data_IF_000998385398
#
_entry.id   IF_000998385398
#
_cell.length_a   1.000
_cell.length_b   1.000
_cell.length_c   1.000
_cell.angle_alpha   90.00
_cell.angle_beta   90.00
_cell.angle_gamma   90.00
#
_symmetry.space_group_name_H-M   'P 1'
#
loop_
_entity.id
_entity.type
_entity.pdbx_description
1 polymer ?
#
# COMPACT_ATOMS: atom_id res chain seq x y z
N UNK A 1 2.88 -11.43 -24.15
CA UNK A 1 3.28 -11.26 -22.94
C UNK A 1 2.76 -11.72 -21.61
N UNK A 2 3.94 -12.56 -21.64
CA UNK A 2 3.13 -13.20 -19.82
C UNK A 2 4.20 -13.79 -19.24
N UNK A 3 4.35 -13.46 -17.89
CA UNK A 3 5.85 -13.51 -16.91
C UNK A 3 4.94 -13.17 -15.10
N UNK A 4 5.82 -13.43 -14.46
CA UNK A 4 5.65 -13.34 -12.79
C UNK A 4 5.88 -11.87 -12.42
N UNK A 5 5.87 -11.93 -11.14
CA UNK A 5 6.39 -10.48 -10.16
C UNK A 5 6.59 -10.69 -9.04
N UNK A 6 7.31 -10.85 -8.78
CA UNK A 6 8.18 -11.33 -7.07
C UNK A 6 8.31 -9.63 -6.52
N UNK A 7 7.12 -9.36 -5.35
CA UNK A 7 7.68 -7.99 -4.15
C UNK A 7 7.53 -8.40 -2.66
N UNK A 8 8.52 -7.83 -2.43
CA UNK A 8 9.30 -8.20 -0.50
C UNK A 8 9.46 -6.86 -0.60
N UNK A 9 8.55 -6.44 0.80
CA UNK A 9 8.50 -5.16 1.66
C UNK A 9 8.95 -5.36 3.10
N UNK A 10 9.64 -5.04 2.92
CA UNK A 10 10.35 -4.56 4.99
C UNK A 10 9.78 -3.24 5.30
N UNK A 11 8.87 -3.24 6.71
CA UNK A 11 8.55 -2.08 7.20
C UNK A 11 9.35 -2.30 8.68
N UNK A 12 10.05 -1.19 9.14
CA UNK A 12 10.54 -1.36 10.59
C UNK A 12 10.16 0.07 11.13
N UNK A 13 9.26 -0.17 11.87
CA UNK A 13 9.18 0.79 13.44
C UNK A 13 10.49 1.13 14.10
N UNK A 14 11.15 2.61 13.94
CA UNK A 14 12.22 2.81 14.75
C UNK A 14 11.90 4.09 15.84
N UNK A 15 12.45 3.82 16.72
CA UNK A 15 12.65 4.92 18.03
C UNK A 15 11.48 5.38 18.10
N UNK A 16 10.30 6.42 17.10
CA UNK A 16 9.47 6.49 17.58
C UNK A 16 8.16 5.97 16.91
N UNK A 17 6.98 6.30 17.46
CA UNK A 17 6.08 5.09 16.94
C UNK A 17 5.17 5.68 15.66
N UNK A 18 5.54 6.91 15.29
CA UNK A 18 5.68 7.84 14.10
C UNK A 18 6.48 7.46 13.07
N UNK A 19 7.85 6.85 13.13
CA UNK A 19 8.78 6.80 12.29
C UNK A 19 8.96 5.35 11.65
N UNK A 20 8.74 4.73 10.68
CA UNK A 20 8.85 3.40 9.97
C UNK A 20 9.97 3.74 8.66
N UNK A 21 10.99 2.92 8.92
CA UNK A 21 11.39 2.55 7.69
C UNK A 21 11.25 1.54 6.56
N UNK A 22 11.47 1.59 5.32
CA UNK A 22 10.61 0.96 4.41
C UNK A 22 11.78 0.72 3.45
N UNK A 23 11.83 -0.64 3.26
CA UNK A 23 12.34 -1.02 2.08
C UNK A 23 11.63 -1.99 1.06
N UNK A 24 11.68 -1.50 -0.35
CA UNK A 24 10.72 -2.20 -0.95
C UNK A 24 11.39 -2.78 -2.37
N UNK A 25 11.33 -4.27 -2.89
CA UNK A 25 12.38 -4.93 -3.71
C UNK A 25 11.13 -5.84 -4.44
N UNK A 26 11.30 -5.73 -5.97
CA UNK A 26 10.25 -5.75 -7.10
C UNK A 26 11.31 -6.72 -8.00
N UNK A 27 11.13 -7.84 -8.12
CA UNK A 27 11.48 -8.30 -9.26
C UNK A 27 10.74 -8.89 -10.58
N UNK A 28 10.96 -8.70 -11.56
CA UNK A 28 9.93 -9.27 -12.74
C UNK A 28 10.79 -10.02 -13.80
N UNK A 29 9.65 -10.93 -14.25
CA UNK A 29 10.03 -11.95 -15.37
C UNK A 29 8.95 -12.27 -16.32
N UNK A 30 9.36 -11.28 -17.36
CA UNK A 30 8.43 -12.04 -18.55
C UNK A 30 8.56 -12.37 -19.68
N UNK A 31 8.03 -13.36 -20.62
CA UNK A 31 8.23 -14.04 -21.94
C UNK A 31 7.53 -13.01 -22.41
N UNK A 32 8.20 -12.40 -23.45
CA UNK A 32 7.51 -11.18 -24.40
C UNK A 32 7.85 -12.33 -25.91
N UNK A 33 6.95 -12.61 -26.00
CA UNK A 33 6.23 -12.96 -27.53
C UNK A 33 5.99 -12.24 -28.78
N UNK A 34 6.33 -11.89 -29.70
CA UNK A 34 5.77 -11.48 -30.80
C UNK A 34 6.26 -11.93 -31.84
N UNK A 35 5.70 -11.68 -33.23
CA UNK A 35 6.08 -12.17 -34.33
C UNK A 35 7.33 -12.49 -34.85
N UNK A 36 8.08 -11.40 -35.24
CA UNK A 36 9.63 -11.19 -34.59
C UNK A 36 10.52 -11.01 -33.93
N UNK A 37 9.91 -11.29 -32.22
CA UNK A 37 11.27 -11.62 -31.28
C UNK A 37 10.68 -12.61 -30.27
N UNK A 38 11.23 -13.75 -30.29
CA UNK A 38 11.05 -14.31 -28.76
C UNK A 38 12.24 -13.60 -28.04
N UNK A 39 11.47 -13.08 -26.49
CA UNK A 39 12.65 -12.40 -25.79
C UNK A 39 12.50 -12.51 -24.23
N UNK A 40 12.72 -13.34 -23.33
CA UNK A 40 12.82 -13.39 -21.62
C UNK A 40 13.64 -12.05 -21.75
N UNK A 41 12.52 -11.60 -20.72
CA UNK A 41 13.37 -10.48 -19.78
C UNK A 41 13.56 -10.45 -17.93
N UNK A 42 14.24 -10.39 -17.68
CA UNK A 42 14.30 -10.86 -15.98
C UNK A 42 15.24 -9.47 -15.42
N UNK A 43 14.57 -8.74 -14.77
CA UNK A 43 14.99 -8.05 -13.85
C UNK A 43 14.97 -7.48 -12.32
N UNK A 44 16.05 -6.47 -11.48
CA UNK A 44 15.39 -5.82 -10.06
C UNK A 44 14.85 -4.95 -10.91
N UNK A 45 13.39 -4.78 -10.89
CA UNK A 45 12.97 -3.76 -11.38
C UNK A 45 12.36 -2.16 -10.69
N UNK A 46 12.13 -2.59 -9.15
CA UNK A 46 12.08 -1.59 -8.29
C UNK A 46 13.36 -2.37 -6.79
N UNK A 47 14.15 -1.35 -6.51
CA UNK A 47 14.78 -1.31 -5.31
C UNK A 47 14.44 0.25 -4.54
N UNK A 48 13.56 0.41 -3.55
CA UNK A 48 13.45 1.42 -3.09
C UNK A 48 13.97 1.26 -2.01
N UNK A 49 14.18 2.47 -0.88
CA UNK A 49 14.72 2.84 0.05
C UNK A 49 14.15 3.67 0.91
N UNK A 50 13.89 4.01 2.17
CA UNK A 50 12.82 5.37 2.20
C UNK A 50 12.63 5.25 3.83
N UNK A 51 11.95 6.17 4.69
CA UNK A 51 11.12 6.82 5.69
C UNK A 51 9.93 7.18 5.61
N UNK A 52 9.06 6.55 6.01
CA UNK A 52 7.65 7.24 6.57
C UNK A 52 7.90 8.08 7.82
N UNK A 53 7.10 9.25 7.89
CA UNK A 53 6.62 9.79 8.99
C UNK A 53 5.60 10.17 9.11
N UNK A 54 4.50 9.95 10.21
CA UNK A 54 2.94 10.09 10.31
C UNK A 54 3.38 11.79 11.69
N UNK A 55 2.13 12.39 10.51
CA UNK A 55 2.75 14.08 10.83
C UNK A 55 1.54 14.53 11.92
N UNK A 56 -0.06 13.93 11.27
CA UNK A 56 -0.88 13.99 11.93
C UNK A 56 -1.82 13.15 11.87
N UNK A 57 -2.25 12.34 13.05
CA UNK A 57 -3.44 11.48 13.03
C UNK A 57 -4.96 12.35 14.24
N UNK A 58 -5.85 12.31 13.25
CA UNK A 58 -7.08 12.72 13.87
C UNK A 58 -7.69 12.00 15.53
N UNK A 59 -7.04 10.92 15.53
CA UNK A 59 -7.75 9.55 16.21
C UNK A 59 -7.17 9.05 17.61
N UNK A 60 -5.25 9.67 17.71
CA UNK A 60 -4.40 9.58 18.47
C UNK A 60 -4.72 10.08 20.07
N UNK A 61 -5.38 10.49 20.26
CA UNK A 61 -6.07 10.76 21.56
C UNK A 61 -7.54 10.84 21.74
N UNK A 62 -8.43 10.42 20.37
CA UNK A 62 -9.65 10.67 20.74
C UNK A 62 -10.21 9.01 21.24
N UNK A 63 -11.07 9.06 22.19
CA UNK A 63 -11.70 8.19 22.66
C UNK A 63 -13.29 8.77 22.72
N UNK A 64 -14.12 8.08 21.51
CA UNK A 64 -15.28 8.13 21.01
C UNK A 64 -16.35 7.13 21.87
N UNK A 65 -16.65 8.20 23.35
CA UNK A 65 -18.01 7.70 24.18
C UNK A 65 -19.00 7.33 23.37
N UNK A 66 -19.48 6.34 23.13
CA UNK A 66 -21.10 6.02 22.45
C UNK A 66 -21.66 6.65 23.41
N UNK A 67 -23.02 6.91 22.40
CA UNK A 67 -24.26 7.15 23.07
C UNK A 67 -25.37 6.12 23.34
N UNK A 68 -25.30 6.34 24.99
CA UNK A 68 -26.28 4.79 25.62
C UNK A 68 -27.70 4.83 25.19
N UNK A 69 -27.80 5.73 25.14
CA UNK A 69 -29.35 5.80 24.74
C UNK A 69 -30.04 6.10 23.38
N UNK A 70 -28.49 5.75 22.11
CA UNK A 70 -28.88 6.57 20.71
C UNK A 70 -28.37 5.69 19.64
N UNK A 71 -28.58 4.59 19.48
CA UNK A 71 -28.41 3.96 18.66
C UNK A 71 -28.31 4.24 17.45
N UNK A 72 -29.05 5.27 16.93
CA UNK A 72 -28.92 6.38 15.38
C UNK A 72 -27.58 7.17 15.86
N UNK A 73 -27.54 8.34 16.97
CA UNK A 73 -26.40 9.08 16.93
C UNK A 73 -25.33 8.15 17.26
N UNK A 74 -25.11 6.71 17.19
CA UNK A 74 -23.39 6.25 17.28
C UNK A 74 -22.96 5.88 15.81
N UNK A 75 -24.43 5.55 15.35
CA UNK A 75 -24.20 5.57 13.42
C UNK A 75 -24.20 6.58 12.86
N UNK A 76 -24.12 8.07 13.21
CA UNK A 76 -24.72 8.82 12.16
C UNK A 76 -23.18 9.74 11.81
N UNK A 77 -23.09 9.96 10.26
CA UNK A 77 -22.17 10.56 9.85
C UNK A 77 -21.46 11.41 10.54
N UNK A 78 -19.58 11.55 11.01
CA UNK A 78 -19.42 12.58 11.77
C UNK A 78 -18.23 13.42 10.96
N UNK A 79 -18.55 14.65 10.84
CA UNK A 79 -17.12 15.49 9.59
C UNK A 79 -16.38 15.09 10.13
N UNK A 80 -15.64 14.58 11.60
CA UNK A 80 -14.13 14.12 12.00
C UNK A 80 -13.52 13.39 10.96
N UNK A 81 -14.41 12.32 10.88
CA UNK A 81 -14.33 11.18 9.25
C UNK A 81 -13.67 12.02 8.24
N UNK A 82 -14.09 12.86 7.74
CA UNK A 82 -13.43 13.31 6.33
C UNK A 82 -11.75 14.07 6.69
N UNK A 83 -11.62 14.03 8.07
CA UNK A 83 -10.24 14.06 8.41
C UNK A 83 -9.26 13.55 8.51
N UNK A 84 -8.15 13.20 7.12
CA UNK A 84 -7.64 12.47 7.02
C UNK A 84 -6.71 12.05 8.64
N UNK A 85 -5.57 10.90 8.57
CA UNK A 85 -4.49 10.99 9.29
C UNK A 85 -3.40 10.99 7.75
N UNK A 86 -2.43 12.17 8.29
CA UNK A 86 -1.46 12.42 7.01
C UNK A 86 0.05 12.23 7.65
N UNK A 87 0.62 11.09 6.61
CA UNK A 87 1.66 10.66 7.07
C UNK A 87 2.71 11.19 5.29
N UNK A 88 3.89 11.69 5.55
CA UNK A 88 4.64 11.95 4.28
C UNK A 88 5.71 11.07 4.32
N UNK A 89 6.43 10.53 3.04
CA UNK A 89 7.22 9.46 2.99
C UNK A 89 8.60 10.45 2.24
N UNK A 90 9.70 10.19 2.65
CA UNK A 90 10.77 10.00 1.36
C UNK A 90 11.96 9.27 0.83
N UNK A 91 12.39 9.00 -0.24
CA UNK A 91 13.02 7.71 -0.10
C UNK A 91 14.17 7.54 -1.68
N UNK A 92 14.70 7.01 -2.03
CA UNK A 92 15.27 6.64 -3.50
C UNK A 92 14.88 5.44 -4.04
N UNK A 93 15.11 6.41 -5.26
CA UNK A 93 14.96 4.03 -6.21
C UNK A 93 16.64 4.24 -6.18
N UNK A 94 16.85 3.22 -6.23
CA UNK A 94 18.14 2.81 -6.67
C UNK A 94 18.05 1.53 -8.17
N UNK A 95 18.99 2.26 -9.03
CA UNK A 95 19.01 0.98 -10.12
C UNK A 95 19.88 0.11 -10.25
N UNK A 96 20.21 -0.52 -10.00
CA UNK A 96 21.23 -1.66 -9.98
C UNK A 96 21.84 -2.10 -11.29
N UNK A 97 20.74 -2.44 -12.13
CA UNK A 97 21.05 -2.79 -13.79
C UNK A 97 20.06 -2.17 -14.83
N UNK A 98 20.34 -2.73 -16.06
CA UNK A 98 19.31 -1.92 -16.57
C UNK A 98 18.06 -2.20 -16.43
N UNK A 99 17.38 -1.43 -17.06
CA UNK A 99 15.65 -1.57 -16.70
C UNK A 99 15.06 -3.04 -17.80
N UNK A 100 14.66 -3.70 -18.80
CA UNK A 100 14.50 -3.60 -19.48
C UNK A 100 12.77 -3.38 -19.63
N UNK A 101 12.27 -3.47 -18.12
CA UNK A 101 11.05 -3.15 -18.55
C UNK A 101 10.68 -1.42 -18.68
N UNK A 102 11.71 -0.81 -18.60
CA UNK A 102 10.99 1.28 -18.70
C UNK A 102 10.99 1.40 -20.25
N UNK A 103 10.09 2.22 -20.38
CA UNK A 103 9.13 2.69 -22.23
C UNK A 103 10.23 3.60 -23.10
N UNK A 104 11.46 3.94 -22.23
CA UNK A 104 12.66 5.33 -23.23
C UNK A 104 12.70 4.64 -24.22
N UNK A 105 12.65 5.41 -25.21
CA UNK A 105 13.85 5.78 -26.58
C UNK A 105 15.03 5.07 -26.55
N UNK A 106 15.52 3.78 -27.43
CA UNK A 106 16.73 3.57 -27.14
C UNK A 106 17.90 4.62 -26.99
N UNK A 107 18.73 4.71 -25.90
CA UNK A 107 20.03 5.54 -25.45
C UNK A 107 19.50 6.17 -24.27
N UNK A 108 18.52 6.52 -23.78
CA UNK A 108 17.83 7.08 -22.75
C UNK A 108 18.41 5.84 -21.01
N UNK A 109 19.18 6.36 -20.64
CA UNK A 109 19.26 5.12 -19.55
C UNK A 109 18.59 6.01 -18.03
N UNK A 110 18.19 4.66 -16.98
CA UNK A 110 17.49 5.00 -16.29
C UNK A 110 19.01 5.53 -15.03
N UNK A 111 19.29 7.01 -14.29
CA UNK A 111 19.70 7.24 -12.81
C UNK A 111 19.55 6.07 -12.27
N UNK A 112 20.75 6.00 -11.80
CA UNK A 112 20.94 4.57 -10.69
C UNK A 112 20.49 4.88 -9.02
N UNK A 113 20.03 6.54 -9.32
CA UNK A 113 19.79 7.08 -7.83
C UNK A 113 18.62 7.81 -8.18
N UNK A 114 17.37 7.90 -7.76
CA UNK A 114 16.59 8.61 -7.61
C UNK A 114 15.74 9.20 -6.86
N UNK A 115 15.66 10.79 -6.26
CA UNK A 115 14.72 10.25 -5.19
C UNK A 115 12.92 9.86 -5.65
N UNK A 116 12.20 9.90 -4.63
CA UNK A 116 10.88 9.93 -4.36
C UNK A 116 10.21 10.43 -2.88
N UNK A 117 9.30 11.47 -3.55
CA UNK A 117 8.58 11.99 -2.23
C UNK A 117 7.11 11.45 -2.28
N UNK A 118 6.80 11.63 -1.13
CA UNK A 118 4.94 10.56 -1.43
C UNK A 118 3.90 11.38 -0.01
N UNK A 119 3.05 11.54 -0.30
CA UNK A 119 2.22 11.95 0.73
C UNK A 119 1.45 10.91 0.49
N UNK A 120 0.47 10.49 2.39
CA UNK A 120 -0.35 9.42 2.52
C UNK A 120 -1.47 9.79 2.91
N UNK A 121 -3.07 9.90 2.52
CA UNK A 121 -3.44 10.01 3.79
C UNK A 121 -4.64 8.62 3.84
N UNK A 122 -5.48 8.97 4.94
CA UNK A 122 -6.08 7.55 5.81
C UNK A 122 -7.43 8.31 6.39
N UNK A 123 -8.33 7.94 5.70
CA UNK A 123 -9.50 7.74 6.64
C UNK A 123 -10.12 7.07 6.50
N UNK A 124 -10.96 7.69 7.96
CA UNK A 124 -12.05 5.74 8.45
C UNK A 124 -13.00 6.52 8.51
N UNK A 125 -14.08 5.78 7.71
CA UNK A 125 -15.52 6.23 7.86
C UNK A 125 -16.20 4.70 8.35
N UNK A 126 -16.59 5.31 9.66
CA UNK A 126 -17.53 4.26 10.76
C UNK A 126 -16.29 3.04 10.99
N UNK A 127 -16.82 2.16 11.78
CA UNK A 127 -15.89 1.26 12.44
C UNK A 127 -15.25 0.04 10.86
N UNK A 128 -15.93 0.21 9.62
CA UNK A 128 -15.54 -1.18 8.82
C UNK A 128 -14.64 -0.49 7.96
N UNK A 129 -14.73 0.82 7.28
CA UNK A 129 -14.35 1.67 6.17
C UNK A 129 -12.96 2.10 5.95
N UNK A 130 -12.25 1.77 5.51
CA UNK A 130 -10.53 2.47 5.29
C UNK A 130 -10.60 3.00 3.94
N UNK A 131 -10.40 4.08 3.91
CA UNK A 131 -9.78 5.20 2.24
C UNK A 131 -8.42 5.13 2.44
N UNK A 132 -7.41 4.83 1.88
CA UNK A 132 -6.31 5.17 1.94
C UNK A 132 -6.10 5.56 0.26
N UNK A 133 -5.63 7.23 0.66
CA UNK A 133 -4.84 7.72 -0.70
C UNK A 133 -3.50 8.15 -0.92
N UNK A 134 -2.51 7.75 -1.33
CA UNK A 134 -1.64 8.13 -1.55
C UNK A 134 -0.72 8.83 -2.98
N UNK A 135 -0.17 9.84 -2.94
CA UNK A 135 0.38 10.52 -4.82
C UNK A 135 1.53 11.04 -4.11
N UNK A 136 2.23 10.17 -4.73
CA UNK A 136 4.14 10.13 -4.98
C UNK A 136 4.87 10.85 -6.30
N UNK A 137 5.90 11.63 -6.20
CA UNK A 137 6.28 12.03 -7.21
C UNK A 137 7.70 11.17 -7.16
N UNK A 138 7.71 10.76 -7.84
CA UNK A 138 8.91 9.45 -8.26
C UNK A 138 9.78 10.17 -8.92
N UNK A 139 10.87 9.69 -9.14
CA UNK A 139 12.75 9.67 -9.94
C UNK A 139 12.89 11.39 -10.22
N UNK A 140 12.34 11.49 -8.78
CA UNK A 140 12.36 13.41 -8.97
C UNK A 140 13.88 13.90 -9.99
N UNK A 141 13.99 14.71 -10.61
CA UNK A 141 15.00 15.42 -11.19
C UNK A 141 15.73 14.63 -12.54
N UNK A 142 14.38 13.47 -12.82
CA UNK A 142 15.20 12.64 -14.30
C UNK A 142 14.26 12.93 -15.15
N UNK A 143 14.69 12.14 -16.42
CA UNK A 143 13.36 12.19 -17.28
C UNK A 143 12.53 10.88 -17.41
N UNK A 144 12.40 10.10 -16.33
CA UNK A 144 12.07 9.34 -15.87
C UNK A 144 10.95 9.92 -14.52
N UNK A 145 10.80 11.28 -14.40
CA UNK A 145 10.20 11.35 -13.29
C UNK A 145 8.69 11.62 -13.53
N UNK A 146 7.64 10.65 -12.56
CA UNK A 146 6.28 10.80 -12.76
C UNK A 146 5.46 10.81 -11.50
N UNK A 147 4.09 11.18 -11.98
CA UNK A 147 3.52 11.06 -10.74
C UNK A 147 2.57 10.25 -10.39
N UNK A 148 2.52 9.56 -9.38
CA UNK A 148 1.81 8.32 -9.09
C UNK A 148 0.94 8.54 -8.00
N UNK A 149 -0.28 7.66 -8.45
CA UNK A 149 -1.30 8.07 -7.35
C UNK A 149 -1.94 6.19 -6.92
N UNK A 150 -2.46 6.35 -5.75
CA UNK A 150 -2.86 5.32 -5.46
C UNK A 150 -4.15 5.21 -4.04
N UNK A 151 -5.40 4.80 -4.71
CA UNK A 151 -7.15 4.67 -4.13
C UNK A 151 -6.80 3.83 -3.60
N UNK A 152 -7.14 3.67 -2.35
CA UNK A 152 -7.16 2.01 -1.61
C UNK A 152 -8.59 2.24 -0.84
N UNK A 153 -9.60 1.25 -1.36
CA UNK A 153 -10.92 1.07 -0.20
C UNK A 153 -11.07 0.17 -0.10
N UNK A 154 -10.92 0.10 1.09
CA UNK A 154 -10.88 -1.46 2.01
C UNK A 154 -12.19 -1.23 2.58
N UNK A 155 -12.57 -2.26 3.02
CA UNK A 155 -13.80 -2.40 4.11
C UNK A 155 -13.99 -4.04 4.75
N UNK A 156 -13.66 -3.82 6.06
CA UNK A 156 -13.81 -5.31 6.82
C UNK A 156 -15.44 -5.89 7.14
N UNK A 157 -15.42 -6.92 6.47
CA UNK A 157 -16.52 -7.92 6.61
C UNK A 157 -16.71 -8.40 8.21
N UNK A 158 -15.92 -8.66 8.78
CA UNK A 158 -15.56 -9.19 9.95
C UNK A 158 -14.44 -9.47 10.82
N UNK A 159 -14.25 -10.12 11.78
CA UNK A 159 -12.68 -9.85 12.38
C UNK A 159 -11.55 -10.79 11.56
N UNK A 160 -11.90 -11.34 11.11
CA UNK A 160 -10.99 -12.13 9.69
C UNK A 160 -10.93 -11.65 8.34
N UNK A 161 -11.86 -10.92 7.45
CA UNK A 161 -11.92 -10.84 6.62
C UNK A 161 -12.27 -9.54 6.02
N UNK A 162 -11.38 -9.03 4.99
CA UNK A 162 -11.60 -7.89 4.55
C UNK A 162 -11.32 -8.15 3.13
N UNK A 163 -12.31 -6.86 2.07
CA UNK A 163 -12.14 -6.59 0.94
C UNK A 163 -11.46 -5.34 0.63
N UNK A 164 -11.28 -5.47 -0.81
CA UNK A 164 -10.64 -4.21 -0.78
C UNK A 164 -10.78 -3.82 -2.82
N UNK A 165 -10.85 -2.26 -2.99
CA UNK A 165 -10.74 -2.14 -4.31
C UNK A 165 -9.79 -0.60 -4.54
N UNK A 166 -9.19 -0.70 -5.46
CA UNK A 166 -7.66 -0.18 -5.51
C UNK A 166 -7.69 0.41 -7.10
N UNK A 167 -7.49 1.94 -7.06
CA UNK A 167 -7.21 2.60 -8.32
C UNK A 167 -5.68 2.84 -8.31
N UNK A 168 -5.15 2.69 -9.35
CA UNK A 168 -3.50 2.93 -9.25
C UNK A 168 -3.33 4.23 -10.98
N UNK A 169 -2.65 4.87 -10.67
CA UNK A 169 -2.24 5.80 -11.94
C UNK A 169 -0.92 6.44 -12.16
N UNK A 170 -0.46 5.81 -12.92
CA UNK A 170 1.10 6.09 -13.19
C UNK A 170 1.11 7.48 -14.19
N UNK A 171 1.36 8.62 -13.97
CA UNK A 171 1.48 10.04 -15.05
C UNK A 171 3.07 10.32 -15.89
N UNK A 172 3.69 9.56 -16.25
CA UNK A 172 5.22 9.88 -17.17
C UNK A 172 5.19 10.34 -18.33
N UNK A 173 6.66 10.92 -18.82
CA UNK A 173 6.31 11.41 -19.79
C UNK A 173 6.46 10.59 -20.76
N UNK A 174 7.05 8.97 -20.69
CA UNK A 174 7.27 8.33 -21.75
C UNK A 174 6.42 6.90 -21.58
N UNK A 175 5.35 7.02 -20.38
CA UNK A 175 4.02 5.90 -20.34
C UNK A 175 3.45 6.61 -19.22
N UNK A 176 2.05 6.73 -19.59
CA UNK A 176 0.82 7.11 -18.77
C UNK A 176 -0.47 5.87 -18.64
N UNK A 177 -0.39 5.36 -17.39
CA UNK A 177 -1.41 4.27 -17.37
C UNK A 177 -2.05 3.92 -16.00
N UNK A 178 -3.52 3.75 -15.57
CA UNK A 178 -4.13 3.10 -14.96
C UNK A 178 -4.45 1.56 -14.80
N UNK A 179 -4.41 0.97 -13.53
CA UNK A 179 -4.53 -0.29 -13.22
C UNK A 179 -6.07 -0.10 -12.10
N UNK A 180 -6.64 -1.13 -12.39
CA UNK A 180 -7.73 -0.97 -11.64
C UNK A 180 -7.58 -2.81 -10.39
N UNK A 181 -7.74 -2.58 -9.75
CA UNK A 181 -7.53 -3.97 -8.80
C UNK A 181 -8.26 -3.96 -7.59
N UNK A 182 -9.12 -5.09 -7.55
CA UNK A 182 -9.74 -5.79 -6.26
C UNK A 182 -9.39 -6.94 -5.59
N UNK A 183 -9.61 -7.29 -4.88
CA UNK A 183 -9.16 -8.59 -3.67
C UNK A 183 -9.80 -8.57 -2.56
N UNK A 184 -9.12 -9.60 -1.98
CA UNK A 184 -9.64 -10.20 -0.33
C UNK A 184 -8.61 -10.81 0.58
N UNK A 185 -8.52 -10.04 1.61
CA UNK A 185 -8.04 -10.62 3.03
C UNK A 185 -8.21 -11.50 3.63
N UNK A 186 -7.75 -12.33 4.07
CA UNK A 186 -7.77 -13.18 5.10
C UNK A 186 -6.53 -13.24 6.65
N UNK A 187 -6.97 -13.05 8.04
CA UNK A 187 -6.47 -13.07 8.98
C UNK A 187 -6.54 -13.93 9.37
N UNK A 188 -5.18 -14.63 9.81
CA UNK A 188 -5.23 -16.35 10.17
C UNK A 188 -5.24 -15.64 11.58
N UNK A 189 -4.16 -14.59 12.13
CA UNK A 189 -4.02 -14.13 13.70
C UNK A 189 -3.41 -12.65 13.42
N UNK A 190 -3.49 -12.10 14.87
CA UNK A 190 -3.14 -10.80 15.06
C UNK A 190 -1.83 -10.56 14.11
N UNK A 191 -1.16 -11.25 13.80
CA UNK A 191 0.23 -10.93 13.18
C UNK A 191 0.30 -11.59 11.81
N UNK A 192 -0.76 -12.15 10.99
CA UNK A 192 -0.25 -13.15 9.84
C UNK A 192 -1.78 -12.99 9.12
N UNK A 193 -1.76 -12.33 7.75
CA UNK A 193 -2.86 -12.11 6.69
C UNK A 193 -2.23 -12.91 5.52
N UNK A 194 -3.19 -13.62 4.67
CA UNK A 194 -3.05 -13.56 3.04
C UNK A 194 -4.07 -12.68 2.37
N UNK A 195 -3.43 -12.15 1.67
CA UNK A 195 -4.66 -11.62 0.47
C UNK A 195 -4.47 -12.44 -0.82
N UNK A 196 -5.50 -12.20 -2.02
CA UNK A 196 -5.49 -12.60 -2.80
C UNK A 196 -6.09 -11.50 -3.91
N UNK A 197 -5.46 -11.31 -5.32
CA UNK A 197 -5.99 -10.31 -5.66
C UNK A 197 -6.25 -10.21 -7.34
N UNK A 198 -6.90 -9.68 -8.23
CA UNK A 198 -6.93 -9.43 -9.43
C UNK A 198 -7.31 -7.96 -10.04
N UNK A 199 -6.71 -7.96 -11.04
CA UNK A 199 -6.08 -6.48 -11.74
C UNK A 199 -6.50 -6.66 -13.61
N UNK A 200 -6.82 -5.20 -13.67
CA UNK A 200 -6.46 -4.97 -15.14
C UNK A 200 -6.34 -3.58 -15.23
N UNK A 201 -5.82 -3.14 -16.64
CA UNK A 201 -5.35 -1.92 -16.72
C UNK A 201 -6.09 -1.30 -17.44
N UNK A 202 -6.63 -0.30 -17.55
CA UNK A 202 -7.48 1.18 -18.58
C UNK A 202 -6.92 1.02 -19.89
N UNK A 203 -5.70 1.00 -20.31
CA UNK A 203 -4.98 0.99 -21.52
C UNK A 203 -5.23 0.00 -22.45
N UNK A 204 -5.20 -0.44 -23.41
CA UNK A 204 -5.62 -1.55 -24.48
C UNK A 204 -4.12 -1.60 -24.94
N UNK A 205 -2.88 -0.95 -24.73
CA UNK A 205 -1.80 -0.92 -25.45
C UNK A 205 -0.87 -0.52 -24.51
N UNK A 206 -0.47 -2.08 -24.29
CA UNK A 206 -0.69 -3.15 -23.92
C UNK A 206 -1.57 -3.84 -22.87
N UNK A 207 -2.80 -4.26 -22.97
CA UNK A 207 -3.96 -5.10 -22.44
C UNK A 207 -3.03 -6.19 -20.89
N UNK A 208 -2.96 -5.50 -20.11
CA UNK A 208 -2.09 -6.32 -18.85
C UNK A 208 -3.37 -7.06 -17.88
N UNK A 209 -3.75 -8.29 -17.92
CA UNK A 209 -4.70 -8.76 -16.66
C UNK A 209 -3.31 -9.51 -15.37
N UNK A 210 -3.99 -8.97 -14.43
CA UNK A 210 -2.81 -9.51 -13.41
C UNK A 210 -3.91 -10.11 -12.00
N UNK A 211 -2.96 -11.20 -11.72
CA UNK A 211 -3.73 -12.27 -10.67
C UNK A 211 -2.37 -12.07 -9.45
N UNK A 212 -2.34 -11.59 -8.18
CA UNK A 212 -1.91 -12.16 -7.18
C UNK A 212 -2.16 -12.74 -5.83
N UNK A 213 -1.15 -13.11 -5.11
CA UNK A 213 -1.48 -13.42 -3.86
C UNK A 213 -0.16 -12.69 -2.75
N UNK A 214 -0.46 -12.20 -1.86
CA UNK A 214 0.24 -11.79 -1.24
C UNK A 214 0.36 -12.65 0.45
N UNK A 215 1.47 -12.54 1.11
CA UNK A 215 1.45 -12.83 2.30
C UNK A 215 1.67 -11.75 3.48
N UNK A 216 1.50 -11.27 4.57
CA UNK A 216 2.11 -10.32 5.34
C UNK A 216 2.08 -10.97 6.88
N UNK A 217 3.25 -10.49 7.49
CA UNK A 217 3.73 -11.12 8.84
C UNK A 217 4.40 -9.48 9.34
N UNK A 218 3.72 -9.40 10.66
CA UNK A 218 4.05 -8.57 11.85
C UNK A 218 5.01 -8.97 12.53
N UNK A 219 5.88 -8.39 13.07
CA UNK A 219 6.46 -8.83 14.31
C UNK A 219 6.70 -7.48 15.39
N UNK A 220 5.50 -8.17 16.29
CA UNK A 220 5.27 -7.38 17.58
C UNK A 220 6.51 -7.88 18.61
N UNK A 221 7.28 -7.48 18.99
CA UNK A 221 8.15 -7.62 20.26
C UNK A 221 7.62 -7.20 21.29
N UNK A 222 6.75 -6.00 21.28
CA UNK A 222 6.50 -5.11 22.67
C UNK A 222 5.12 -5.05 22.94
N UNK A 223 4.60 -6.03 21.93
CA UNK A 223 2.04 -6.06 22.44
C UNK A 223 2.65 -6.78 23.75
N UNK A 224 2.16 -5.86 25.01
CA UNK A 224 1.19 -6.76 25.99
C UNK A 224 -0.12 -6.60 25.75
N UNK A 225 -0.67 -8.03 25.94
CA UNK A 225 -2.23 -8.39 26.38
C UNK A 225 -2.34 -7.25 27.12
N UNK A 226 -3.32 -6.89 27.36
CA UNK A 226 -3.92 -6.03 27.99
C UNK A 226 -5.00 -7.01 28.46
N UNK A 227 -4.91 -7.92 29.57
CA UNK A 227 -5.99 -9.06 29.50
C UNK A 227 -7.13 -8.10 30.66
N UNK A 228 -8.36 -7.75 30.04
CA UNK A 228 -9.30 -7.38 31.00
C UNK A 228 -9.96 -8.59 32.02
N UNK A 229 -8.98 -8.49 32.77
CA UNK A 229 -9.69 -9.26 34.29
C UNK A 229 -10.96 -8.93 34.57
N UNK A 230 -12.00 -9.94 34.36
CA UNK A 230 -13.39 -9.60 34.65
C UNK A 230 -13.51 -9.75 36.31
N UNK A 231 -13.66 -8.61 36.78
CA UNK A 231 -13.73 -8.45 38.26
C UNK A 231 -14.87 -9.35 38.49
N UNK A 232 -14.47 -10.61 39.24
CA UNK A 232 -15.45 -11.25 39.47
C UNK A 232 -15.61 -10.91 41.10
N UNK A 233 -16.94 -10.00 40.80
CA UNK A 233 -17.41 -9.57 42.17
C UNK A 233 -17.52 -10.35 43.36
N UNK A 234 -16.82 -10.07 44.64
CA UNK A 234 -16.51 -10.72 45.76
C UNK A 234 -17.73 -10.87 46.40
N UNK A 235 -18.31 -11.92 46.51
CA UNK A 235 -19.86 -12.21 47.48
C UNK A 235 -20.01 -11.75 48.25
N UNK A 236 -20.22 -10.78 48.79
CA UNK A 236 -20.91 -9.75 49.58
C UNK A 236 -21.44 -11.38 50.33
N UNK A 237 -21.12 -12.05 52.18
CA UNK A 237 -21.43 -12.66 53.33
C UNK A 237 -22.48 -11.37 53.92
#
# INVERSE_FOLDING_TARGET
ASGFMAEFDIRWGLFFEQLELIAEFQYQNDNYTSDLLDKNRSALKKTLFGAKYLIYDPFKNYEEKPNLYSWKANHRFKWRQLIPAVAVYGGANLNFSDNPFNFAPVGIEEPKVSPKAMIIAQNHFGSRWVLVTNVAYNKIGSEFASIDYILTLTRGFNSKWSGFIENQGYMGDYYSDGLFRMGAAYLFNKDMQIDASIGKNIKNTPSLFTGGIGFSWRFTKNYKEVKIEKDNGSKMQ
#
